data_IF_244753598173
#
_entry.id   IF_244753598173
#
_cell.length_a   1.000
_cell.length_b   1.000
_cell.length_c   1.000
_cell.angle_alpha   90.00
_cell.angle_beta   90.00
_cell.angle_gamma   90.00
#
_symmetry.space_group_name_H-M   'P 1'
#
loop_
_entity.id
_entity.type
_entity.pdbx_description
1 polymer ?
#
# COMPACT_ATOMS: atom_id res chain seq x y z
N UNK A 1 17.99 -5.73 -10.94
CA UNK A 1 17.20 -5.09 -10.39
C UNK A 1 15.94 -5.50 -9.57
N UNK A 2 15.69 -5.07 -8.56
CA UNK A 2 15.19 -5.66 -7.88
C UNK A 2 13.42 -5.72 -7.95
N UNK A 3 12.50 -6.42 -7.59
CA UNK A 3 10.87 -6.19 -7.72
C UNK A 3 10.50 -6.08 -6.67
N UNK A 4 9.92 -5.24 -6.17
CA UNK A 4 9.79 -4.70 -4.69
C UNK A 4 8.12 -4.71 -4.57
N UNK A 5 7.32 -5.48 -3.91
CA UNK A 5 6.03 -4.83 -3.18
C UNK A 5 5.83 -3.70 -2.08
N UNK A 6 5.80 -2.33 -2.22
CA UNK A 6 6.00 -1.38 -1.25
C UNK A 6 4.58 -1.69 -0.47
N UNK A 7 4.22 -2.15 1.14
CA UNK A 7 3.37 -2.16 1.48
C UNK A 7 3.38 -0.50 2.72
N UNK A 8 2.09 -0.08 2.39
CA UNK A 8 1.79 0.99 4.00
C UNK A 8 0.80 0.73 4.58
N UNK A 9 0.88 1.01 6.06
CA UNK A 9 -0.50 1.20 6.92
C UNK A 9 -1.51 2.33 6.22
N UNK A 10 -2.17 1.74 5.60
CA UNK A 10 -3.33 2.72 4.81
C UNK A 10 -4.48 3.65 6.23
N UNK A 11 -5.62 2.93 6.48
CA UNK A 11 -6.44 3.24 7.55
C UNK A 11 -6.17 3.74 8.20
N UNK A 12 -6.91 5.14 8.54
CA UNK A 12 -6.90 5.68 9.82
C UNK A 12 -8.25 6.37 9.98
N UNK A 13 -8.55 6.90 11.16
CA UNK A 13 -9.79 7.50 11.33
C UNK A 13 -10.00 8.90 11.12
N UNK A 14 -8.94 9.76 10.66
CA UNK A 14 -8.43 11.18 10.24
C UNK A 14 -7.78 11.14 8.81
N UNK A 15 -8.62 11.28 7.87
CA UNK A 15 -8.07 11.32 6.64
C UNK A 15 -6.77 12.12 5.81
N UNK A 16 -6.35 13.12 7.12
CA UNK A 16 -4.99 13.48 6.91
C UNK A 16 -4.00 12.70 7.03
N UNK A 17 -4.00 12.02 8.20
CA UNK A 17 -3.63 10.87 8.99
C UNK A 17 -3.63 9.96 7.70
N UNK A 18 -4.23 9.42 6.29
CA UNK A 18 -4.51 8.70 5.37
C UNK A 18 -3.56 9.43 4.46
N UNK A 19 -3.51 10.71 4.06
CA UNK A 19 -3.14 11.26 3.05
C UNK A 19 -1.52 11.26 3.34
N UNK A 20 -1.31 11.47 4.27
CA UNK A 20 0.24 11.67 4.98
C UNK A 20 0.55 10.91 4.83
N UNK A 21 0.22 9.31 4.89
CA UNK A 21 0.32 7.90 4.70
C UNK A 21 0.76 8.14 3.07
N UNK A 22 -0.12 8.05 2.39
CA UNK A 22 -0.12 8.01 0.71
C UNK A 22 0.91 9.05 0.40
N UNK A 23 1.14 10.14 0.89
CA UNK A 23 2.30 11.06 0.37
C UNK A 23 3.69 10.57 0.76
N UNK A 24 3.76 9.87 1.63
CA UNK A 24 5.30 9.35 2.27
C UNK A 24 5.74 8.09 1.33
N UNK A 25 4.45 6.83 1.33
CA UNK A 25 4.29 6.00 0.43
C UNK A 25 4.77 6.07 -0.88
N UNK A 26 4.48 7.28 -1.81
CA UNK A 26 4.95 7.70 -2.69
C UNK A 26 6.26 8.39 -2.95
N UNK A 27 6.91 9.63 -2.07
CA UNK A 27 8.32 9.39 -1.98
C UNK A 27 9.37 8.22 -1.68
N UNK A 28 8.81 7.27 -1.03
CA UNK A 28 9.63 6.00 -1.12
C UNK A 28 9.53 5.41 -2.40
N UNK A 29 8.17 5.26 -2.68
CA UNK A 29 8.12 4.16 -3.90
C UNK A 29 8.91 5.16 -5.56
N UNK A 30 9.24 6.59 -5.16
CA UNK A 30 10.09 7.52 -6.24
C UNK A 30 11.65 6.99 -6.28
N UNK A 31 12.21 7.12 -4.66
CA UNK A 31 13.57 6.67 -4.64
C UNK A 31 13.67 5.28 -5.04
N UNK A 32 12.80 4.62 -4.83
CA UNK A 32 13.01 2.89 -5.34
C UNK A 32 13.16 2.88 -7.03
N UNK A 33 12.17 3.71 -7.28
CA UNK A 33 12.18 4.21 -9.27
C UNK A 33 13.48 4.43 -9.45
N UNK A 34 13.99 6.11 -8.74
CA UNK A 34 15.49 6.40 -9.41
C UNK A 34 16.84 5.53 -9.30
N UNK A 35 16.72 4.63 -8.49
CA UNK A 35 17.75 3.61 -7.84
C UNK A 35 17.49 2.48 -8.90
N UNK A 36 16.51 2.36 -9.97
CA UNK A 36 16.76 1.41 -10.68
C UNK A 36 16.34 0.25 -10.96
N UNK A 37 15.07 0.57 -10.06
CA UNK A 37 14.31 -1.14 -9.72
C UNK A 37 12.84 -0.98 -10.15
N UNK A 38 12.21 -2.47 -10.53
CA UNK A 38 10.91 -2.68 -9.98
C UNK A 38 10.05 -2.45 -8.79
N UNK A 39 9.03 -1.24 -8.68
CA UNK A 39 8.28 -1.41 -7.93
C UNK A 39 6.39 -1.62 -8.03
N UNK A 40 5.51 -2.15 -6.90
CA UNK A 40 4.56 -2.07 -6.67
C UNK A 40 4.17 -1.17 -5.69
N UNK A 41 3.73 0.17 -5.29
CA UNK A 41 3.07 0.52 -4.51
C UNK A 41 2.32 0.61 -4.34
N UNK A 42 1.55 -0.15 -3.35
CA UNK A 42 0.16 -0.39 -3.32
C UNK A 42 -0.67 0.73 -2.97
N UNK A 43 -0.12 1.58 -1.86
CA UNK A 43 -1.03 2.71 -1.20
C UNK A 43 -1.09 4.05 -2.52
N UNK A 44 0.20 4.10 -3.17
CA UNK A 44 0.66 5.15 -4.46
C UNK A 44 -0.94 4.97 -5.33
N UNK A 45 -1.28 3.86 -5.41
CA UNK A 45 -2.28 2.96 -6.83
C UNK A 45 -3.82 2.84 -5.98
N UNK A 46 -3.42 2.69 -4.49
CA UNK A 46 -4.70 2.46 -4.34
C UNK A 46 -5.63 3.81 -4.17
N UNK A 47 -4.76 4.28 -3.46
CA UNK A 47 -5.84 5.54 -2.54
C UNK A 47 -6.14 6.62 -3.50
N UNK A 48 -5.74 7.21 -4.75
CA UNK A 48 -6.16 8.20 -6.06
C UNK A 48 -7.92 6.99 -6.42
N UNK A 49 -7.47 5.83 -7.02
CA UNK A 49 -8.74 5.04 -6.90
C UNK A 49 -9.56 4.68 -5.84
N UNK A 50 -9.62 4.86 -4.92
CA UNK A 50 -10.44 4.43 -3.76
C UNK A 50 -11.13 5.78 -3.65
N UNK A 51 -10.84 6.90 -4.04
CA UNK A 51 -10.92 8.34 -4.06
C UNK A 51 -12.33 8.18 -5.21
N UNK A 52 -12.34 7.63 -6.24
CA UNK A 52 -12.91 7.70 -7.24
C UNK A 52 -14.59 6.55 -7.57
N UNK A 53 -14.55 5.61 -6.25
CA UNK A 53 -15.63 4.34 -6.12
C UNK A 53 -16.33 5.89 -5.64
N UNK A 54 -17.73 5.50 -6.51
CA UNK A 54 -19.02 6.58 -6.01
C UNK A 54 -20.13 5.48 -5.55
N UNK A 55 -19.61 4.10 -5.50
CA UNK A 55 -20.80 3.36 -4.83
C UNK A 55 -20.51 2.13 -4.42
N UNK A 56 -18.96 2.37 -3.90
CA UNK A 56 -18.60 0.97 -2.81
C UNK A 56 -18.63 1.86 -1.43
N UNK A 57 -19.49 0.73 -1.00
CA UNK A 57 -19.09 0.71 0.27
C UNK A 57 -17.75 0.93 0.79
N UNK A 58 -16.94 1.73 1.82
CA UNK A 58 -16.16 1.84 2.12
C UNK A 58 -15.07 0.55 3.05
N UNK A 59 -15.97 -0.39 3.55
CA UNK A 59 -15.73 -1.73 4.24
C UNK A 59 -15.55 -2.69 3.42
N UNK A 60 -16.24 -2.72 2.00
CA UNK A 60 -15.89 -3.21 0.83
C UNK A 60 -14.69 -2.97 0.14
N UNK A 61 -14.24 -1.82 0.15
CA UNK A 61 -12.96 -1.69 -0.74
C UNK A 61 -11.82 -2.46 -0.19
N UNK A 62 -11.28 -3.41 0.86
CA UNK A 62 -10.51 -4.05 1.19
C UNK A 62 -10.57 -5.76 0.58
N UNK A 63 -11.82 -5.75 0.07
CA UNK A 63 -12.36 -6.67 -0.26
C UNK A 63 -11.70 -6.89 -1.43
N UNK A 64 -12.20 -5.92 -2.55
CA UNK A 64 -11.84 -5.49 -3.78
C UNK A 64 -10.36 -5.37 -4.19
N UNK A 65 -9.31 -5.09 -3.19
CA UNK A 65 -7.86 -5.23 -3.47
C UNK A 65 -7.38 -6.05 -3.22
N UNK A 66 -8.18 -7.27 -2.48
CA UNK A 66 -7.04 -8.52 -1.82
C UNK A 66 -7.04 -9.28 -3.19
N UNK A 67 -7.62 -9.49 -3.93
CA UNK A 67 -7.17 -10.46 -5.15
C UNK A 67 -6.04 -9.69 -6.01
N UNK A 68 -6.09 -8.40 -6.14
CA UNK A 68 -4.92 -7.43 -6.59
C UNK A 68 -3.78 -7.92 -6.08
N UNK A 69 -3.97 -7.23 -4.41
CA UNK A 69 -2.77 -7.55 -4.33
C UNK A 69 -2.05 -8.91 -4.08
N UNK A 70 -2.67 -9.86 -3.91
CA UNK A 70 -2.19 -11.21 -3.97
C UNK A 70 -1.46 -11.36 -5.38
N UNK A 71 -1.81 -10.85 -6.44
CA UNK A 71 -1.27 -11.58 -7.74
C UNK A 71 -0.30 -10.77 -7.81
N UNK A 72 0.04 -9.35 -7.14
CA UNK A 72 1.13 -8.54 -7.30
C UNK A 72 2.27 -8.83 -5.82
N UNK A 73 1.93 -9.52 -5.12
CA UNK A 73 2.54 -10.14 -4.58
C UNK A 73 3.10 -11.40 -4.62
N UNK A 74 2.71 -11.91 -5.23
CA UNK A 74 3.06 -13.39 -6.17
C UNK A 74 4.02 -13.34 -7.33
N UNK A 75 4.11 -12.03 -8.07
CA UNK A 75 4.67 -11.91 -9.07
C UNK A 75 5.47 -10.83 -8.80
N UNK A 76 6.01 -10.26 -7.20
CA UNK A 76 7.34 -9.68 -6.86
C UNK A 76 8.47 -10.59 -5.86
N UNK A 77 9.32 -10.32 -6.25
CA UNK A 77 10.71 -11.29 -5.38
C UNK A 77 10.95 -10.53 -3.83
N UNK A 78 10.20 -9.28 -3.31
CA UNK A 78 10.56 -8.60 -2.28
C UNK A 78 8.92 -7.81 -1.65
N UNK A 79 8.99 -8.19 -0.39
CA UNK A 79 8.12 -7.24 0.27
C UNK A 79 9.04 -6.31 1.12
N UNK A 80 8.71 -4.63 1.53
CA UNK A 80 8.95 -4.01 1.88
C UNK A 80 8.06 -3.19 2.73
N UNK A 81 7.75 -2.86 3.82
CA UNK A 81 6.59 -1.97 4.84
C UNK A 81 7.20 -0.95 4.96
N UNK A 82 6.72 -0.03 4.99
CA UNK A 82 6.90 1.34 5.33
C UNK A 82 6.57 1.45 6.74
N UNK A 83 7.85 2.02 7.40
CA UNK A 83 7.39 1.84 8.79
C UNK A 83 7.26 3.53 9.01
N UNK A 84 5.74 3.42 8.54
CA UNK A 84 5.17 4.79 9.76
C UNK A 84 4.42 4.75 10.65
N UNK A 85 4.46 6.25 11.83
CA UNK A 85 3.65 6.40 12.85
C UNK A 85 2.74 5.36 12.90
N UNK A 86 2.09 4.45 13.89
CA UNK A 86 0.76 3.16 13.80
C UNK A 86 1.09 2.08 12.98
N UNK A 87 2.12 1.32 12.33
CA UNK A 87 2.47 0.04 11.82
C UNK A 87 1.89 -0.93 12.30
N UNK A 88 2.31 -0.54 13.99
CA UNK A 88 1.96 -1.67 15.31
C UNK A 88 0.20 -2.14 14.89
N UNK A 89 -0.42 -1.36 14.42
CA UNK A 89 -2.20 -1.34 14.70
C UNK A 89 -2.46 -1.93 13.55
N UNK A 90 -2.02 -1.90 12.42
CA UNK A 90 -2.57 -2.05 10.37
C UNK A 90 -3.01 -3.46 10.93
N UNK A 91 -4.05 -4.02 10.89
CA UNK A 91 -4.78 -4.97 10.65
C UNK A 91 -4.50 -6.51 9.92
N UNK A 92 -3.74 -5.54 8.37
CA UNK A 92 -3.45 -5.87 7.36
C UNK A 92 -2.42 -6.75 7.11
N UNK A 93 -1.25 -6.27 7.90
CA UNK A 93 -0.08 -6.75 7.71
C UNK A 93 0.58 -7.42 8.52
N UNK A 94 -0.19 -8.14 10.13
CA UNK A 94 -0.19 -8.95 10.25
C UNK A 94 -0.54 -10.55 10.06
N UNK A 95 -0.98 -10.35 8.96
CA UNK A 95 -1.62 -11.73 8.33
C UNK A 95 0.13 -12.15 6.99
N UNK A 96 0.63 -11.43 6.93
CA UNK A 96 2.13 -11.56 6.07
C UNK A 96 3.46 -12.28 6.41
N UNK A 97 3.39 -12.86 7.97
CA UNK A 97 4.54 -13.22 8.40
C UNK A 97 4.58 -14.78 8.36
N UNK A 98 5.53 -15.26 7.78
CA UNK A 98 5.91 -16.54 7.87
C UNK A 98 5.99 -17.25 9.11
#
# INVERSE_FOLDING_TARGET
MRKIFLACPYSHADERVVHERFLACNEVAATIVESGNVIFSQVSMSHPINLAFKTIDPSEVGKLWAPVDAHFMESMDELIILDVDGWDRSSGLTSSRP
#
